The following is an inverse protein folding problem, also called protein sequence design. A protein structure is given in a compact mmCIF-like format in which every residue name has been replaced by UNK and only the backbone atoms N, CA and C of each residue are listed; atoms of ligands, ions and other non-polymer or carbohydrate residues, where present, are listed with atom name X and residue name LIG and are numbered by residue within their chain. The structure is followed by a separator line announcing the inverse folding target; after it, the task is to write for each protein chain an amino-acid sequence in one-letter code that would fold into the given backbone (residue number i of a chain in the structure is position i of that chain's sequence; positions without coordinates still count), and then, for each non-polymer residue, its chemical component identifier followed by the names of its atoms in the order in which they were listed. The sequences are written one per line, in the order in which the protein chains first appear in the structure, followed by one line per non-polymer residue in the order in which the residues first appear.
data_IF_631493764930
#
_entry.id   IF_631493764930
#
_cell.length_a   1.000
_cell.length_b   1.000
_cell.length_c   1.000
_cell.angle_alpha   90.00
_cell.angle_beta   90.00
_cell.angle_gamma   90.00
#
_symmetry.space_group_name_H-M   'P 1'
#
loop_
_entity.id
_entity.type
_entity.pdbx_description
1 polymer ?
#
# COMPACT_ATOMS: atom_id res chain seq x y z
N UNK A 1 10.96 15.70 20.93
CA UNK A 1 10.22 15.46 21.89
C UNK A 1 10.19 13.54 20.52
N UNK A 2 10.26 12.21 21.10
CA UNK A 2 9.26 11.32 20.44
C UNK A 2 7.80 11.83 20.65
N UNK A 3 7.02 11.67 20.08
CA UNK A 3 5.25 11.72 20.07
C UNK A 3 5.30 10.50 20.72
N UNK A 4 5.48 9.18 20.38
CA UNK A 4 4.98 7.91 20.97
C UNK A 4 5.11 7.96 22.82
N UNK A 5 4.87 8.54 23.32
CA UNK A 5 4.77 9.13 24.74
C UNK A 5 3.53 9.40 25.11
N UNK A 6 2.77 10.08 24.27
CA UNK A 6 1.81 10.88 24.72
C UNK A 6 0.33 9.81 24.09
N UNK A 7 0.51 9.26 23.29
CA UNK A 7 -0.21 8.43 22.52
C UNK A 7 -0.27 6.74 22.83
N UNK A 8 -1.34 5.88 23.31
CA UNK A 8 -0.87 4.25 23.43
C UNK A 8 -1.92 4.12 22.42
N UNK A 9 -1.68 2.95 21.86
CA UNK A 9 -2.16 1.83 21.33
C UNK A 9 -2.89 1.24 22.42
N UNK A 10 -4.58 1.30 22.36
CA UNK A 10 -5.62 0.62 22.87
C UNK A 10 -5.35 -0.70 22.75
N UNK A 11 -6.23 -2.07 23.58
CA UNK A 11 -6.36 -3.19 23.47
C UNK A 11 -7.05 -3.30 22.44
N UNK A 12 -7.62 -4.30 21.66
CA UNK A 12 -8.12 -4.32 20.36
C UNK A 12 -8.33 -6.26 20.35
N UNK A 13 -9.56 -6.45 20.46
CA UNK A 13 -9.78 -7.93 20.22
C UNK A 13 -10.10 -8.47 18.77
N UNK A 14 -9.27 -7.67 18.20
CA UNK A 14 -9.68 -7.53 16.53
C UNK A 14 -8.43 -8.84 15.92
N UNK A 15 -9.34 -9.88 15.65
CA UNK A 15 -8.51 -11.05 15.36
C UNK A 15 -7.18 -10.82 14.05
N UNK A 16 -5.92 -11.51 14.30
CA UNK A 16 -5.07 -11.18 13.05
C UNK A 16 -4.81 -11.77 12.65
N UNK A 17 -4.63 -11.52 11.03
CA UNK A 17 -4.09 -12.61 9.78
C UNK A 17 -2.70 -12.57 9.60
N UNK A 18 -2.31 -13.48 8.42
CA UNK A 18 -1.34 -13.27 8.05
C UNK A 18 -1.18 -12.40 6.78
N UNK A 19 -0.51 -11.73 6.12
CA UNK A 19 0.01 -10.61 4.93
C UNK A 19 1.38 -10.80 4.88
N UNK A 20 2.07 -10.68 3.65
CA UNK A 20 3.11 -10.68 3.00
C UNK A 20 3.63 -8.70 2.80
N UNK A 21 4.48 -8.38 3.45
CA UNK A 21 5.18 -7.31 3.04
C UNK A 21 6.54 -7.18 2.69
N UNK A 22 6.53 -6.84 1.41
CA UNK A 22 7.99 -7.23 1.03
C UNK A 22 8.08 -8.43 0.65
N UNK A 23 7.64 -9.71 0.67
CA UNK A 23 8.19 -10.46 0.84
C UNK A 23 8.37 -12.05 2.20
N UNK A 24 7.99 -10.16 3.68
CA UNK A 24 8.45 -10.66 4.88
C UNK A 24 6.75 -10.92 5.56
N UNK A 25 6.93 -11.91 6.26
CA UNK A 25 5.15 -12.33 7.28
C UNK A 25 5.40 -11.40 7.79
N UNK A 26 3.75 -10.77 8.00
CA UNK A 26 3.17 -9.54 9.05
C UNK A 26 1.50 -10.16 9.55
N UNK A 27 2.24 -10.18 11.01
CA UNK A 27 0.82 -10.40 11.67
C UNK A 27 0.17 -9.13 11.92
N UNK A 28 -1.05 -8.67 11.35
CA UNK A 28 -2.06 -7.54 11.64
C UNK A 28 -3.29 -8.01 11.59
N UNK A 29 -4.02 -6.98 12.59
CA UNK A 29 -5.67 -6.90 12.90
C UNK A 29 -5.88 -6.97 11.56
N UNK A 30 -7.26 -8.04 11.44
CA UNK A 30 -8.33 -8.26 10.18
C UNK A 30 -9.27 -7.15 10.39
N UNK A 31 -9.50 -6.67 9.11
CA UNK A 31 -10.87 -5.50 9.06
C UNK A 31 -10.42 -4.34 8.88
N UNK A 32 -9.02 -3.73 9.33
CA UNK A 32 -8.42 -2.75 9.11
C UNK A 32 -8.27 -1.93 7.95
N UNK A 33 -7.83 -0.97 7.57
CA UNK A 33 -6.88 -0.61 6.42
C UNK A 33 -5.40 -1.15 6.22
N UNK A 34 -5.17 -1.57 5.08
CA UNK A 34 -3.48 -1.84 4.94
C UNK A 34 -2.73 -0.54 5.45
N UNK A 35 -3.17 0.23 5.13
CA UNK A 35 -2.40 1.82 5.12
C UNK A 35 -2.16 1.77 7.16
N UNK A 36 -3.63 1.68 8.09
CA UNK A 36 -4.16 1.42 9.14
C UNK A 36 -2.89 0.05 9.68
N UNK A 37 -2.86 -0.63 9.29
CA UNK A 37 -1.93 -2.06 9.85
C UNK A 37 -0.59 -1.64 9.24
N UNK A 38 -0.18 -1.30 8.13
CA UNK A 38 1.07 -1.04 7.86
C UNK A 38 1.64 0.21 8.94
N UNK A 39 1.08 1.15 9.18
CA UNK A 39 1.70 2.38 10.55
C UNK A 39 1.30 1.45 11.87
N UNK A 40 0.26 0.46 11.89
CA UNK A 40 0.66 0.06 13.82
C UNK A 40 1.80 -0.75 13.53
N UNK A 41 2.30 -1.57 12.08
CA UNK A 41 3.42 -2.43 12.28
C UNK A 41 5.23 -0.92 11.94
N UNK A 42 4.95 -0.01 12.51
CA UNK A 42 6.27 0.61 12.27
C UNK A 42 6.27 1.30 10.75
N UNK A 43 5.73 0.79 10.19
CA UNK A 43 6.32 1.36 8.48
C UNK A 43 5.08 2.21 7.95
N UNK A 44 6.15 3.15 8.01
CA UNK A 44 6.26 4.89 7.61
C UNK A 44 6.49 5.19 6.47
N UNK A 45 7.04 4.39 5.64
CA UNK A 45 7.12 4.38 4.37
C UNK A 45 6.15 3.73 3.31
N UNK A 46 5.67 3.62 2.37
CA UNK A 46 4.27 2.79 1.02
C UNK A 46 5.14 3.40 0.07
N UNK A 47 5.21 4.36 -0.42
CA UNK A 47 6.13 4.53 -2.17
C UNK A 47 7.18 5.73 -1.77
N UNK A 48 7.62 5.59 -3.19
CA UNK A 48 8.34 7.08 -3.77
C UNK A 48 7.32 7.67 -4.41
N UNK A 49 7.73 9.51 -4.88
CA UNK A 49 7.12 10.16 -5.56
C UNK A 49 7.84 9.68 -6.68
N UNK A 50 6.71 9.83 -8.08
CA UNK A 50 7.13 9.41 -8.85
C UNK A 50 8.68 10.17 -9.85
N UNK A 51 8.65 11.73 -9.71
CA UNK A 51 9.37 12.54 -10.44
C UNK A 51 10.32 12.96 -9.17
N UNK A 52 10.51 13.28 -8.03
CA UNK A 52 11.62 13.30 -7.06
C UNK A 52 12.24 12.08 -5.92
N UNK A 53 11.01 11.13 -6.18
CA UNK A 53 11.49 9.71 -5.54
C UNK A 53 11.37 9.73 -3.87
N UNK A 54 10.73 11.41 -3.38
CA UNK A 54 10.83 11.38 -2.02
C UNK A 54 9.62 10.12 -1.49
N UNK A 55 9.91 9.93 -0.18
CA UNK A 55 9.51 8.84 0.30
C UNK A 55 7.98 9.25 0.54
N UNK A 56 7.20 8.51 0.84
CA UNK A 56 5.69 9.32 1.26
C UNK A 56 4.99 8.14 2.37
N UNK A 57 4.08 8.49 3.07
CA UNK A 57 3.29 7.58 3.94
C UNK A 57 1.54 7.72 4.25
N UNK A 58 0.69 7.42 4.70
CA UNK A 58 -0.02 7.24 4.60
C UNK A 58 -0.83 8.52 5.53
N UNK A 59 -1.11 9.29 4.77
CA UNK A 59 -1.77 10.53 5.49
C UNK A 59 -2.87 10.56 5.74
N UNK A 60 -3.96 11.10 4.42
CA UNK A 60 -5.24 11.29 4.96
C UNK A 60 -6.32 10.26 5.49
N UNK A 61 -5.87 8.90 5.34
CA UNK A 61 -6.84 8.09 5.27
C UNK A 61 -8.17 8.44 4.72
N UNK A 62 -8.51 8.93 4.10
CA UNK A 62 -9.51 8.81 3.42
C UNK A 62 -9.64 8.70 1.84
N UNK A 63 -9.05 8.45 1.04
CA UNK A 63 -8.39 8.38 -0.41
C UNK A 63 -8.19 9.26 -1.18
N UNK A 64 -8.14 10.56 -0.85
CA UNK A 64 -7.99 11.36 -1.19
C UNK A 64 -6.41 12.03 -2.00
N UNK A 65 -5.34 11.62 -1.32
CA UNK A 65 -4.40 12.22 -1.30
C UNK A 65 -3.05 11.69 -1.93
N UNK A 66 -3.52 10.34 -2.34
CA UNK A 66 -2.49 9.19 -3.27
C UNK A 66 -1.06 9.53 -1.84
N UNK A 67 -0.86 9.58 -0.82
CA UNK A 67 0.50 9.39 -0.31
C UNK A 67 0.54 8.11 0.08
N UNK A 68 -0.59 7.46 0.31
CA UNK A 68 -0.99 5.68 1.09
C UNK A 68 -0.34 5.06 -0.28
N UNK A 69 -0.42 5.04 -1.53
CA UNK A 69 -0.11 4.20 -2.51
C UNK A 69 1.23 2.88 -2.55
N UNK A 70 0.44 1.93 -2.71
CA UNK A 70 1.20 0.65 -2.89
C UNK A 70 0.67 -0.76 -3.66
N UNK A 71 1.51 -1.75 -4.25
CA UNK A 71 1.22 -2.53 -4.75
C UNK A 71 0.23 -4.11 -3.77
N UNK A 72 -1.34 -4.55 -4.12
CA UNK A 72 -1.03 -5.13 -3.33
C UNK A 72 -1.78 -6.46 -4.55
N UNK A 73 -1.45 -7.69 -3.65
CA UNK A 73 -1.23 -8.58 -5.28
C UNK A 73 -0.74 -8.53 -6.64
N UNK A 74 0.30 -7.58 -6.74
CA UNK A 74 0.51 -7.57 -7.98
C UNK A 74 -0.15 -6.51 -8.83
N UNK A 75 -1.33 -6.09 -8.18
CA UNK A 75 -1.84 -4.75 -8.89
C UNK A 75 -0.89 -3.61 -8.51
N UNK A 76 -0.59 -2.48 -8.67
CA UNK A 76 0.03 -1.49 -8.78
C UNK A 76 -0.93 -0.21 -8.67
N UNK A 77 -0.75 1.09 -8.02
CA UNK A 77 -1.15 2.44 -7.37
C UNK A 77 -2.69 1.95 -6.89
N UNK A 78 -2.64 0.92 -5.88
CA UNK A 78 -4.24 0.78 -4.72
C UNK A 78 -3.45 1.95 -3.56
N UNK A 79 -4.56 2.12 -2.91
CA UNK A 79 -4.34 3.18 -2.06
C UNK A 79 -5.00 2.44 -0.89
N UNK A 80 -3.78 2.26 -0.18
CA UNK A 80 -3.95 1.05 1.14
C UNK A 80 -4.32 1.32 2.12
N UNK A 81 -4.95 2.68 2.00
CA UNK A 81 -5.89 3.40 3.06
C UNK A 81 -7.79 2.94 2.55
N UNK A 82 -7.51 2.58 1.59
CA UNK A 82 -9.32 1.99 1.08
C UNK A 82 -9.24 0.23 0.49
N UNK A 83 -7.94 -0.57 0.97
CA UNK A 83 -7.73 -1.72 0.74
C UNK A 83 -7.98 -2.38 2.51
N UNK A 84 -9.16 -3.40 2.82
CA UNK A 84 -9.30 -3.50 3.77
C UNK A 84 -8.13 -5.08 4.33
N UNK A 85 -7.58 -5.16 4.93
CA UNK A 85 -7.04 -6.46 5.26
C UNK A 85 -7.44 -7.47 5.55
N UNK A 86 -7.14 -8.86 4.51
CA UNK A 86 -7.52 -10.09 4.65
C UNK A 86 -6.17 -10.96 4.77
N UNK A 87 -6.38 -12.25 5.32
CA UNK A 87 -4.79 -13.04 5.23
C UNK A 87 -4.83 -13.31 3.43
N UNK A 88 -3.72 -13.85 3.59
CA UNK A 88 -2.89 -14.36 2.25
C UNK A 88 -2.58 -12.90 1.50
N UNK A 89 -2.93 -11.56 2.03
CA UNK A 89 -2.65 -10.25 1.23
C UNK A 89 -1.05 -10.00 0.57
N UNK A 90 -1.13 -9.85 -0.22
CA UNK A 90 0.74 -9.61 -0.29
C UNK A 90 1.10 -8.21 -0.77
N UNK A 91 1.55 -7.04 0.06
CA UNK A 91 1.56 -5.89 -0.19
C UNK A 91 3.30 -5.40 -0.57
N UNK A 92 3.43 -4.57 -1.29
CA UNK A 92 4.70 -4.10 -1.75
C UNK A 92 4.37 -2.61 -1.00
N UNK A 93 5.69 -2.12 -1.21
CA UNK A 93 5.64 -0.44 -1.79
C UNK A 93 5.65 -0.01 -2.72
N UNK A 94 5.19 1.06 -3.54
CA UNK A 94 4.23 1.53 -5.00
C UNK A 94 5.74 2.09 -5.22
N UNK A 95 6.89 2.12 -5.90
CA UNK A 95 7.81 2.49 -6.98
C UNK A 95 7.57 3.06 -8.19
N UNK A 96 7.90 4.56 -8.80
CA UNK A 96 7.60 5.02 -9.10
C UNK A 96 6.26 5.74 -9.67
N UNK A 97 6.32 5.72 -11.08
CA UNK A 97 4.38 6.03 -11.91
C UNK A 97 4.69 4.31 -12.06
N UNK A 98 3.06 4.46 -12.34
CA UNK A 98 2.85 3.00 -13.17
C UNK A 98 3.40 2.56 -14.06
N UNK A 99 3.79 1.52 -14.82
CA UNK A 99 3.39 1.38 -15.79
C UNK A 99 2.74 1.04 -16.53
N UNK A 100 2.44 1.97 -17.76
CA UNK A 100 1.48 1.79 -19.08
C UNK A 100 1.67 0.70 -19.91
N UNK A 101 1.10 -0.45 -19.49
CA UNK A 101 1.20 -1.70 -20.17
C UNK A 101 0.50 -1.10 -21.82
N UNK A 102 1.44 -1.13 -22.75
CA UNK A 102 1.19 -1.07 -24.10
C UNK A 102 0.62 -2.17 -24.47
N UNK A 103 -1.23 -1.95 -24.86
CA UNK A 103 -1.80 -3.54 -25.32
C UNK A 103 -1.01 -3.39 -26.41
N UNK A 104 0.12 -4.08 -26.99
CA UNK A 104 0.56 -4.98 -28.51
C UNK A 104 -0.65 -5.89 -28.33
N UNK A 105 -1.58 -5.76 -29.14
CA UNK A 105 -1.98 -6.36 -30.96
C UNK A 105 -2.19 -5.53 -31.79
N UNK A 106 -1.15 -4.75 -32.93
CA UNK A 106 -1.29 -5.66 -34.50
C UNK A 106 -2.54 -5.06 -35.22
N UNK A 107 -2.30 -3.87 -35.72
CA UNK A 107 -2.95 -3.52 -36.92
C UNK A 107 -1.54 -3.26 -38.38
N UNK A 108 -1.28 -4.55 -39.14
CA UNK A 108 -0.33 -4.28 -39.81
C UNK A 108 -1.77 -3.96 -41.16
N UNK A 109 -1.97 -2.49 -41.07
CA UNK A 109 -2.57 -2.44 -42.43
C UNK A 109 -1.87 -2.14 -43.84
N UNK A 110 -1.82 -3.19 -44.15
CA UNK A 110 -1.36 -3.38 -45.57
C UNK A 110 -2.10 -2.25 -47.06
N UNK A 111 -1.78 -1.33 -47.56
CA UNK A 111 -1.83 -0.79 -49.05
C UNK A 111 -2.41 0.50 -48.65
N UNK A 112 -1.93 1.72 -49.27
CA UNK A 112 -2.26 2.30 -50.71
C UNK A 112 -0.94 2.72 -51.09
#
# INVERSE_FOLDING_TARGET
MPADSLFIQLPTDSPCVMIEFEGQPLAVPSGISVAAALLASGIRQTRRTAVSGAPRAPYCMMGVCFECLVEVNGVPNCQACMVTVSDGLKVRRQQGARALNALAEEGAHDGI
#
